data_IF_777544648786
#
_entry.id   IF_777544648786
#
_cell.length_a   1.000
_cell.length_b   1.000
_cell.length_c   1.000
_cell.angle_alpha   90.00
_cell.angle_beta   90.00
_cell.angle_gamma   90.00
#
_symmetry.space_group_name_H-M   'P 1'
#
loop_
_entity.id
_entity.type
_entity.pdbx_description
1 polymer ?
#
# COMPACT_ATOMS: atom_id res chain seq x y z
N UNK A 1 -19.87 -21.89 35.00
CA UNK A 1 -19.49 -20.73 33.84
C UNK A 1 -18.03 -21.06 33.71
N UNK A 2 -17.95 -21.63 32.59
CA UNK A 2 -16.80 -21.63 32.05
C UNK A 2 -16.36 -20.38 30.88
N UNK A 3 -15.65 -19.43 31.01
CA UNK A 3 -15.09 -18.99 29.98
C UNK A 3 -13.90 -19.45 28.56
N UNK A 4 -14.69 -19.44 27.82
CA UNK A 4 -13.59 -20.12 26.78
C UNK A 4 -12.99 -19.11 25.71
N UNK A 5 -11.43 -18.83 26.72
CA UNK A 5 -10.53 -18.01 26.43
C UNK A 5 -10.01 -18.32 25.14
N UNK A 6 -10.69 -16.85 24.06
CA UNK A 6 -10.10 -16.80 22.55
C UNK A 6 -8.64 -17.42 22.70
N UNK A 7 -7.50 -17.58 21.65
CA UNK A 7 -6.35 -17.98 21.84
C UNK A 7 -5.82 -17.14 20.94
N UNK A 8 -5.03 -16.09 21.83
CA UNK A 8 -4.89 -14.60 21.53
C UNK A 8 -3.13 -14.64 20.59
N UNK A 9 -2.72 -16.37 20.85
CA UNK A 9 -1.27 -17.08 20.35
C UNK A 9 -1.85 -16.72 18.62
N UNK A 10 -2.99 -17.48 17.84
CA UNK A 10 -3.01 -17.51 16.68
C UNK A 10 -3.42 -16.38 16.08
N UNK A 11 -3.76 -15.00 16.74
CA UNK A 11 -3.81 -13.77 16.10
C UNK A 11 -2.77 -13.09 15.85
N UNK A 12 -2.14 -13.54 16.39
CA UNK A 12 -0.29 -12.96 17.31
C UNK A 12 0.17 -13.25 15.74
N UNK A 13 0.34 -14.76 15.63
CA UNK A 13 1.19 -15.38 14.27
C UNK A 13 0.68 -14.90 13.03
N UNK A 14 -0.64 -14.79 13.14
CA UNK A 14 -1.75 -13.92 11.75
C UNK A 14 -0.69 -12.74 11.23
N UNK A 15 -0.94 -11.39 12.55
CA UNK A 15 -0.35 -10.52 12.46
C UNK A 15 1.63 -10.30 11.89
N UNK A 16 1.86 -11.20 12.44
CA UNK A 16 3.08 -11.13 12.50
C UNK A 16 3.63 -11.59 11.00
N UNK A 17 3.21 -12.21 9.91
CA UNK A 17 3.25 -12.99 9.40
C UNK A 17 2.77 -11.89 8.00
N UNK A 18 2.12 -11.43 8.31
CA UNK A 18 1.92 -10.00 7.76
C UNK A 18 2.72 -8.73 7.50
N UNK A 19 2.94 -8.61 8.79
CA UNK A 19 3.97 -7.50 8.46
C UNK A 19 5.75 -8.43 7.65
N UNK A 20 5.73 -9.33 7.92
CA UNK A 20 7.07 -10.20 7.31
C UNK A 20 6.44 -9.85 5.86
N UNK A 21 5.36 -10.18 5.73
CA UNK A 21 4.64 -9.76 3.94
C UNK A 21 4.72 -8.39 3.57
N UNK A 22 4.84 -7.47 3.83
CA UNK A 22 4.82 -5.92 3.80
C UNK A 22 6.20 -5.70 3.37
N UNK A 23 6.87 -5.96 4.67
CA UNK A 23 8.80 -5.93 3.89
C UNK A 23 8.97 -7.20 2.97
N UNK A 24 8.37 -7.91 2.80
CA UNK A 24 8.90 -9.07 1.58
C UNK A 24 8.60 -8.37 0.18
N UNK A 25 7.58 -7.69 0.22
CA UNK A 25 7.17 -6.91 -0.89
C UNK A 25 8.24 -5.69 -1.11
N UNK A 26 7.98 -5.11 -0.02
CA UNK A 26 9.40 -3.75 -0.08
C UNK A 26 10.56 -4.16 -0.57
N UNK A 27 11.32 -5.27 0.10
CA UNK A 27 12.10 -6.05 -0.73
C UNK A 27 12.54 -6.66 -1.82
N UNK A 28 11.00 -6.92 -2.14
CA UNK A 28 10.84 -7.63 -3.88
C UNK A 28 11.02 -6.47 -4.94
N UNK A 29 10.34 -5.27 -4.44
CA UNK A 29 10.30 -3.89 -5.52
C UNK A 29 11.37 -3.58 -5.47
N UNK A 30 12.55 -3.15 -5.04
CA UNK A 30 13.43 -2.86 -5.25
C UNK A 30 14.46 -4.15 -6.21
N UNK A 31 13.81 -5.79 -6.27
CA UNK A 31 14.49 -6.26 -7.10
C UNK A 31 13.68 -6.57 -8.05
N UNK A 32 12.40 -6.24 -8.56
CA UNK A 32 11.59 -6.26 -9.66
C UNK A 32 11.65 -5.42 -10.73
N UNK A 33 11.41 -3.73 -9.94
CA UNK A 33 12.35 -3.03 -10.45
C UNK A 33 13.90 -2.48 -11.47
N UNK A 34 14.44 -3.42 -11.93
CA UNK A 34 15.96 -3.80 -11.69
C UNK A 34 16.07 -2.93 -13.26
N UNK A 35 14.94 -3.52 -14.61
CA UNK A 35 15.18 -3.01 -15.34
C UNK A 35 14.87 -1.68 -15.91
N UNK A 36 15.68 -1.41 -17.30
CA UNK A 36 15.47 0.59 -17.47
C UNK A 36 13.90 0.72 -17.84
N UNK A 37 12.84 -0.78 -18.70
CA UNK A 37 11.34 -1.01 -18.69
C UNK A 37 10.70 -0.38 -17.42
N UNK A 38 10.95 -1.25 -16.34
CA UNK A 38 10.15 -1.44 -15.35
C UNK A 38 10.28 0.01 -14.66
N UNK A 39 11.83 0.37 -14.74
CA UNK A 39 11.62 1.84 -13.73
C UNK A 39 10.97 2.48 -14.60
N UNK A 40 11.21 2.95 -15.69
CA UNK A 40 9.89 3.74 -16.76
C UNK A 40 8.55 3.83 -16.40
N UNK A 41 7.79 2.36 -15.96
CA UNK A 41 6.58 1.90 -15.68
C UNK A 41 6.71 2.77 -14.27
N UNK A 42 7.47 2.50 -13.14
CA UNK A 42 7.39 2.88 -11.94
C UNK A 42 7.22 4.95 -12.24
N UNK A 43 8.26 5.11 -12.84
CA UNK A 43 7.82 6.50 -13.24
C UNK A 43 6.83 7.01 -13.95
N UNK A 44 6.04 6.30 -14.52
CA UNK A 44 4.67 6.53 -15.30
C UNK A 44 3.35 6.85 -14.57
N UNK A 45 3.83 5.86 -13.40
CA UNK A 45 2.83 5.42 -12.13
C UNK A 45 2.73 6.53 -11.10
N UNK A 46 4.34 7.06 -10.55
CA UNK A 46 3.99 8.08 -9.93
C UNK A 46 3.92 9.40 -10.48
N UNK A 47 4.11 9.63 -11.84
CA UNK A 47 3.82 10.63 -12.81
C UNK A 47 1.83 10.76 -12.43
N UNK A 48 1.41 10.24 -13.00
CA UNK A 48 0.05 9.66 -12.47
C UNK A 48 -0.75 10.33 -11.14
N UNK A 49 -0.49 9.39 -10.45
CA UNK A 49 -0.08 9.99 -8.95
C UNK A 49 0.24 11.45 -8.42
N UNK A 50 0.81 11.44 -8.83
CA UNK A 50 1.55 13.02 -8.25
C UNK A 50 0.60 14.07 -9.26
N UNK A 51 0.22 14.19 -10.31
CA UNK A 51 -0.53 14.74 -11.24
C UNK A 51 -1.84 14.73 -10.24
N UNK A 52 -2.63 13.61 -10.01
CA UNK A 52 -3.93 13.86 -9.44
C UNK A 52 -4.01 13.95 -8.72
N UNK A 53 -3.04 14.20 -7.33
CA UNK A 53 -2.79 14.47 -6.52
C UNK A 53 -2.55 16.37 -6.32
N UNK A 54 -1.93 16.26 -6.98
CA UNK A 54 -1.79 18.01 -7.34
C UNK A 54 -3.13 18.69 -7.95
N UNK A 55 -3.57 18.00 -8.61
CA UNK A 55 -4.73 18.52 -9.33
C UNK A 55 -5.81 18.82 -8.98
N UNK A 56 -6.53 17.54 -7.62
CA UNK A 56 -7.54 17.53 -7.01
C UNK A 56 -7.28 18.36 -5.39
N UNK A 57 -5.68 18.92 -5.04
CA UNK A 57 -5.65 19.97 -3.98
C UNK A 57 -4.77 20.88 -4.60
N UNK A 58 -3.78 21.56 -3.47
CA UNK A 58 -3.00 22.51 -4.39
C UNK A 58 -1.88 22.40 -4.98
N UNK A 59 -1.48 22.50 -6.15
CA UNK A 59 0.06 22.15 -6.46
C UNK A 59 1.14 23.02 -5.95
N UNK A 60 1.04 23.00 -4.66
CA UNK A 60 1.69 23.48 -4.32
C UNK A 60 2.71 22.58 -3.15
N UNK A 61 3.51 21.80 -2.61
CA UNK A 61 3.53 21.12 -1.85
C UNK A 61 4.14 21.41 -0.03
N UNK A 62 4.28 22.80 0.16
CA UNK A 62 4.43 23.53 1.24
C UNK A 62 2.45 23.78 1.81
N UNK A 63 1.69 24.04 0.99
CA UNK A 63 0.57 23.67 0.96
C UNK A 63 -0.55 22.45 0.80
N UNK A 64 0.47 21.26 0.38
CA UNK A 64 -0.92 20.49 0.43
C UNK A 64 0.11 19.19 0.79
N UNK A 65 0.25 18.69 2.33
CA UNK A 65 0.32 17.46 3.14
C UNK A 65 0.61 16.15 1.98
N UNK A 66 -0.36 15.75 1.08
CA UNK A 66 -0.33 14.73 0.47
C UNK A 66 0.10 14.88 -0.37
N UNK A 67 0.41 15.49 -1.53
CA UNK A 67 1.82 15.55 -2.18
C UNK A 67 3.15 15.70 -2.06
N UNK A 68 3.24 16.72 -0.49
CA UNK A 68 4.62 16.41 0.21
C UNK A 68 4.85 15.61 0.56
N UNK A 69 4.26 14.33 1.14
CA UNK A 69 4.06 12.63 1.45
C UNK A 69 4.77 11.71 0.26
N UNK A 70 3.79 11.67 -0.96
CA UNK A 70 4.03 11.70 -2.11
C UNK A 70 5.55 11.97 -3.11
N UNK A 71 5.59 13.12 -2.60
CA UNK A 71 7.04 13.58 -3.39
C UNK A 71 8.05 12.63 -2.33
N UNK A 72 7.94 12.72 -1.33
CA UNK A 72 9.00 11.73 -0.34
C UNK A 72 8.99 10.79 -0.48
N UNK A 73 7.91 10.02 -1.52
CA UNK A 73 8.37 8.65 -1.45
C UNK A 73 8.75 8.38 -2.44
N UNK A 74 8.00 9.13 -3.74
CA UNK A 74 8.74 9.08 -5.13
C UNK A 74 10.54 9.52 -4.63
N UNK A 75 11.05 10.11 -4.20
CA UNK A 75 12.53 10.38 -3.77
C UNK A 75 13.16 9.26 -3.29
N UNK A 76 12.58 8.58 -2.20
CA UNK A 76 12.71 7.28 -1.85
C UNK A 76 13.22 6.54 -3.02
N UNK A 77 11.65 5.94 -3.49
CA UNK A 77 11.93 4.91 -4.92
C UNK A 77 12.50 5.43 -5.87
N UNK A 78 13.46 6.68 -5.78
CA UNK A 78 14.54 7.34 -6.93
C UNK A 78 14.05 7.20 -7.94
N UNK A 79 12.53 7.86 -8.02
CA UNK A 79 12.32 9.14 -9.16
C UNK A 79 13.00 9.97 -9.62
N UNK A 80 13.37 10.50 -10.69
CA UNK A 80 13.78 11.86 -11.06
C UNK A 80 12.91 12.64 -10.58
N UNK A 81 14.03 14.27 -10.06
CA UNK A 81 12.93 15.14 -10.11
C UNK A 81 11.98 16.03 -10.90
N UNK A 82 12.81 15.93 -12.17
CA UNK A 82 12.13 16.19 -13.25
C UNK A 82 10.90 15.61 -13.74
N UNK A 83 10.53 14.33 -13.99
CA UNK A 83 9.50 13.43 -13.53
C UNK A 83 8.45 14.22 -12.53
N UNK A 84 8.74 14.35 -11.29
CA UNK A 84 7.82 15.07 -10.31
C UNK A 84 7.35 16.59 -10.50
N UNK A 85 8.53 17.52 -10.87
CA UNK A 85 7.85 19.06 -11.14
C UNK A 85 7.33 18.76 -12.57
N UNK A 86 7.36 18.18 -13.33
CA UNK A 86 6.60 17.91 -14.62
C UNK A 86 5.58 17.53 -14.38
N UNK A 87 5.16 16.36 -13.49
CA UNK A 87 3.71 16.17 -13.14
C UNK A 87 3.22 17.42 -12.52
N UNK A 88 3.16 17.68 -11.50
CA UNK A 88 3.11 19.33 -10.62
C UNK A 88 2.88 20.37 -11.86
N UNK A 89 3.67 20.79 -12.69
CA UNK A 89 3.77 21.69 -13.83
C UNK A 89 1.87 20.98 -14.54
N UNK A 90 1.87 20.17 -15.16
CA UNK A 90 1.07 19.99 -16.05
C UNK A 90 -0.42 19.76 -14.86
N UNK A 91 -0.33 19.23 -13.95
CA UNK A 91 -1.62 19.76 -13.10
C UNK A 91 -2.20 20.91 -13.02
N UNK A 92 -0.92 21.98 -12.91
CA UNK A 92 -1.40 23.65 -12.29
C UNK A 92 -2.09 24.35 -14.00
N UNK A 93 -1.49 23.57 -15.38
CA UNK A 93 -1.88 23.74 -15.92
C UNK A 93 -3.66 23.81 -16.70
N UNK A 94 -4.01 24.79 -17.32
CA UNK A 94 -5.54 24.58 -18.36
C UNK A 94 -5.41 23.59 -19.16
N UNK A 95 -6.39 22.70 -18.85
CA UNK A 95 -6.63 21.46 -19.51
C UNK A 95 -6.47 20.41 -18.93
N UNK A 96 -6.56 19.01 -18.76
CA UNK A 96 -5.88 18.03 -18.30
C UNK A 96 -6.37 17.05 -18.47
N UNK A 97 -5.83 15.61 -17.86
CA UNK A 97 -6.49 14.23 -18.13
C UNK A 97 -7.16 14.16 -16.71
N UNK A 98 -8.46 13.87 -16.97
CA UNK A 98 -9.11 13.71 -15.97
C UNK A 98 -9.23 12.07 -15.65
N UNK A 99 -8.56 11.88 -14.83
CA UNK A 99 -8.49 10.42 -14.06
C UNK A 99 -9.05 10.32 -12.92
N UNK A 100 -9.37 9.05 -13.03
CA UNK A 100 -10.82 8.38 -12.04
C UNK A 100 -10.00 7.32 -10.85
N UNK A 101 -10.04 7.08 -9.90
CA UNK A 101 -9.68 5.93 -9.05
C UNK A 101 -10.56 4.96 -9.24
N UNK A 102 -10.17 3.62 -9.31
CA UNK A 102 -10.83 2.47 -9.58
C UNK A 102 -10.50 1.45 -8.94
N UNK A 103 -11.17 0.39 -8.20
CA UNK A 103 -10.89 -0.49 -7.75
C UNK A 103 -11.27 -1.99 -8.43
N UNK A 104 -10.59 -2.74 -8.10
CA UNK A 104 -11.05 -4.16 -8.86
C UNK A 104 -10.58 -5.18 -7.80
N UNK A 105 -11.41 -5.97 -7.36
CA UNK A 105 -11.46 -7.09 -6.52
C UNK A 105 -11.79 -8.52 -6.41
N UNK A 106 -11.32 -9.46 -6.24
CA UNK A 106 -11.22 -10.74 -6.60
C UNK A 106 -10.82 -11.76 -6.06
N UNK A 107 -10.88 -12.75 -6.47
CA UNK A 107 -9.67 -14.24 -6.03
C UNK A 107 -8.86 -14.59 -7.14
N UNK A 108 -7.31 -15.12 -6.76
CA UNK A 108 -6.50 -14.81 -7.50
C UNK A 108 -6.21 -16.31 -7.29
N UNK A 109 -4.50 -16.94 -8.24
CA UNK A 109 -4.24 -18.11 -7.92
C UNK A 109 -4.17 -18.68 -6.49
N UNK A 110 -4.57 -20.11 -6.15
CA UNK A 110 -4.74 -20.50 -4.83
C UNK A 110 -6.04 -20.06 -4.08
N UNK A 111 -6.51 -19.34 -4.19
CA UNK A 111 -7.60 -18.77 -4.33
C UNK A 111 -7.25 -17.86 -3.08
N UNK A 112 -5.95 -17.23 -3.05
CA UNK A 112 -5.45 -15.70 -2.16
C UNK A 112 -6.77 -14.41 -2.62
N UNK A 113 -7.19 -13.79 -1.80
CA UNK A 113 -7.98 -12.26 -1.94
C UNK A 113 -7.24 -11.36 -2.29
N UNK A 114 -7.56 -10.90 -3.59
CA UNK A 114 -7.06 -9.71 -4.07
C UNK A 114 -7.46 -8.04 -4.52
N UNK A 115 -7.47 -7.25 -3.65
CA UNK A 115 -7.90 -5.70 -4.27
C UNK A 115 -6.30 -4.99 -5.39
N UNK A 116 -6.94 -4.70 -6.58
CA UNK A 116 -6.29 -4.11 -7.34
C UNK A 116 -6.33 -2.11 -7.34
N UNK A 117 -6.17 -1.41 -7.11
CA UNK A 117 -6.26 0.09 -7.15
C UNK A 117 -5.64 0.21 -8.29
N UNK A 118 -6.21 1.51 -9.06
CA UNK A 118 -6.37 1.95 -11.12
C UNK A 118 -6.45 3.07 -10.52
N UNK A 119 -5.66 3.67 -11.39
CA UNK A 119 -5.98 4.89 -11.78
C UNK A 119 -5.67 5.93 -13.69
N UNK A 120 -6.88 5.55 -13.92
CA UNK A 120 -7.22 5.68 -15.21
C UNK A 120 -8.17 6.53 -15.85
N UNK A 121 -8.08 6.97 -17.15
CA UNK A 121 -8.90 8.20 -18.04
C UNK A 121 -9.67 7.48 -18.73
N UNK A 122 -9.97 5.92 -18.60
CA UNK A 122 -10.67 5.20 -19.16
C UNK A 122 -11.00 3.50 -18.79
N UNK A 123 -12.13 4.26 -18.09
CA UNK A 123 -12.74 2.91 -17.05
C UNK A 123 -12.92 1.57 -18.12
N UNK A 124 -13.43 1.82 -18.88
CA UNK A 124 -13.59 0.78 -19.88
C UNK A 124 -12.46 -0.50 -20.49
N UNK A 125 -11.29 0.30 -20.83
CA UNK A 125 -9.95 -0.38 -20.81
C UNK A 125 -9.55 -0.63 -19.66
N UNK A 126 -9.42 -0.40 -18.59
CA UNK A 126 -9.07 -0.78 -17.01
C UNK A 126 -9.74 -2.17 -16.86
N UNK A 127 -10.99 -2.12 -16.78
CA UNK A 127 -11.71 -3.12 -16.36
C UNK A 127 -11.76 -4.39 -17.28
N UNK A 128 -11.22 -3.80 -18.72
CA UNK A 128 -10.90 -5.43 -19.57
C UNK A 128 -9.61 -5.81 -19.30
N UNK A 129 -8.96 -5.01 -19.05
CA UNK A 129 -7.38 -5.02 -19.56
C UNK A 129 -7.09 -6.28 -17.97
N UNK A 130 -7.20 -5.47 -16.81
CA UNK A 130 -7.52 -6.28 -15.26
C UNK A 130 -8.31 -7.39 -15.34
N UNK A 131 -9.66 -8.06 -15.99
CA UNK A 131 -10.54 -8.83 -16.23
C UNK A 131 -9.19 -10.28 -16.97
N UNK A 132 -8.60 -9.14 -17.93
CA UNK A 132 -7.87 -10.32 -18.93
C UNK A 132 -7.02 -10.76 -18.10
N UNK A 133 -6.24 -10.34 -17.41
CA UNK A 133 -5.28 -10.64 -16.00
C UNK A 133 -5.69 -12.35 -14.96
N UNK A 134 -6.61 -11.70 -14.58
CA UNK A 134 -7.97 -12.93 -14.07
C UNK A 134 -7.77 -13.99 -14.57
N UNK A 135 -8.67 -14.17 -16.08
CA UNK A 135 -9.11 -14.73 -17.02
C UNK A 135 -7.70 -15.41 -17.20
N UNK A 136 -6.51 -14.63 -17.85
CA UNK A 136 -5.61 -15.95 -18.37
C UNK A 136 -4.32 -16.80 -17.00
N UNK A 137 -4.89 -16.09 -16.37
CA UNK A 137 -4.45 -17.20 -14.82
C UNK A 137 -5.09 -18.31 -13.97
N UNK A 138 -6.87 -18.40 -14.69
CA UNK A 138 -7.49 -18.69 -14.36
C UNK A 138 -8.03 -18.58 -12.51
N UNK A 139 -7.87 -16.67 -12.68
CA UNK A 139 -8.37 -16.66 -11.34
C UNK A 139 -9.81 -15.79 -11.80
N UNK A 140 -10.78 -15.50 -10.38
CA UNK A 140 -11.92 -15.04 -10.67
C UNK A 140 -12.18 -13.35 -10.41
N UNK A 141 -12.20 -12.21 -11.01
CA UNK A 141 -12.79 -11.38 -11.10
C UNK A 141 -14.51 -10.98 -10.22
N UNK A 142 -13.81 -10.72 -9.09
CA UNK A 142 -15.08 -10.34 -8.49
C UNK A 142 -16.13 -9.49 -8.54
N UNK A 143 -17.43 -8.66 -7.98
CA UNK A 143 -17.81 -7.47 -7.74
C UNK A 143 -16.95 -6.80 -6.64
N UNK A 144 -17.79 -5.45 -6.80
CA UNK A 144 -16.82 -4.38 -5.59
C UNK A 144 -17.30 -4.59 -4.66
N UNK A 145 -16.51 -4.87 -3.08
CA UNK A 145 -16.83 -5.57 -2.12
C UNK A 145 -16.79 -6.87 -2.04
N UNK A 146 -16.23 -7.78 -3.00
CA UNK A 146 -16.39 -8.84 -2.62
C UNK A 146 -14.92 -9.63 -1.77
N UNK A 147 -13.96 -8.81 -1.25
CA UNK A 147 -12.68 -9.14 -0.44
C UNK A 147 -12.19 -7.61 0.25
N UNK A 148 -12.82 -7.04 0.18
CA UNK A 148 -12.21 -5.62 0.91
C UNK A 148 -12.72 -6.02 2.34
N UNK A 149 -13.57 -6.34 2.68
CA UNK A 149 -14.11 -6.79 4.11
C UNK A 149 -13.26 -8.11 4.70
N UNK A 150 -11.97 -8.52 3.81
CA UNK A 150 -10.99 -8.82 4.51
C UNK A 150 -9.67 -8.39 4.84
N UNK A 151 -9.88 -7.35 4.48
CA UNK A 151 -8.55 -6.20 4.52
C UNK A 151 -8.55 -5.06 5.77
N UNK A 152 -8.22 -4.68 6.56
CA UNK A 152 -8.29 -3.38 7.65
C UNK A 152 -7.69 -2.17 6.46
N UNK A 153 -8.29 -1.37 6.63
CA UNK A 153 -7.39 -0.11 5.79
C UNK A 153 -6.85 0.66 6.97
N UNK A 154 -5.30 0.57 7.19
CA UNK A 154 -4.68 1.04 7.59
C UNK A 154 -3.56 1.70 7.31
N UNK A 155 -3.00 3.50 8.72
CA UNK A 155 -2.08 3.86 8.32
C UNK A 155 -0.94 2.99 9.31
N UNK A 156 0.36 2.77 8.33
CA UNK A 156 1.29 1.84 8.76
C UNK A 156 2.50 3.11 8.91
N UNK A 157 2.88 3.16 10.41
CA UNK A 157 4.55 3.53 10.77
C UNK A 157 5.14 2.88 11.58
N UNK A 158 6.41 3.01 10.76
CA UNK A 158 7.31 1.60 11.51
C UNK A 158 8.88 2.50 11.53
N UNK A 159 9.45 2.96 12.40
CA UNK A 159 11.03 3.23 13.08
C UNK A 159 11.37 2.20 14.26
N UNK A 160 12.80 2.44 14.28
CA UNK A 160 13.57 1.71 14.96
C UNK A 160 13.49 2.29 16.59
N UNK A 161 13.40 1.69 17.72
CA UNK A 161 13.21 2.35 18.59
C UNK A 161 12.68 0.53 19.56
N UNK A 162 12.34 0.70 20.69
CA UNK A 162 11.97 -0.27 21.95
C UNK A 162 10.55 0.26 22.78
N UNK A 163 10.48 1.65 22.61
CA UNK A 163 9.45 2.06 23.09
C UNK A 163 8.11 2.31 22.69
N UNK A 164 7.26 1.27 22.89
CA UNK A 164 5.83 1.35 22.51
C UNK A 164 5.32 1.72 23.50
N UNK A 165 4.79 1.57 24.24
CA UNK A 165 4.32 2.26 25.52
C UNK A 165 4.43 4.08 25.03
N UNK A 166 5.79 4.54 25.09
CA UNK A 166 5.56 5.95 25.12
C UNK A 166 4.86 6.00 23.29
N UNK A 167 5.01 5.75 22.82
CA UNK A 167 4.39 5.39 21.55
C UNK A 167 3.07 5.89 21.42
N UNK A 168 2.20 5.02 22.27
CA UNK A 168 0.84 4.96 22.55
C UNK A 168 0.39 5.74 23.64
N UNK A 169 1.36 6.38 24.69
CA UNK A 169 0.96 7.54 25.56
C UNK A 169 1.09 8.90 24.26
N UNK A 170 2.26 8.94 23.77
CA UNK A 170 1.93 10.22 22.39
C UNK A 170 1.06 10.25 21.94
N UNK A 171 0.16 8.98 21.44
CA UNK A 171 -0.81 9.31 20.32
C UNK A 171 -1.86 9.41 21.24
N UNK A 172 -2.32 8.68 22.24
CA UNK A 172 -3.36 9.25 23.15
C UNK A 172 -3.32 10.99 23.43
N UNK A 173 -2.05 11.36 23.94
CA UNK A 173 -2.06 13.34 24.04
C UNK A 173 -2.24 14.20 23.12
N UNK A 174 -1.90 13.24 21.56
CA UNK A 174 -2.25 13.73 20.19
C UNK A 174 -3.84 13.41 20.02
N UNK A 175 -4.53 12.96 20.98
CA UNK A 175 -6.05 12.38 20.42
C UNK A 175 -6.16 12.15 19.26
N UNK A 176 -5.29 10.64 18.65
CA UNK A 176 -4.89 9.80 18.20
C UNK A 176 -5.47 8.37 18.26
N UNK A 177 -6.44 8.12 17.60
CA UNK A 177 -7.25 6.64 17.05
C UNK A 177 -5.86 5.78 17.00
N UNK A 178 -5.61 4.64 17.56
CA UNK A 178 -4.70 3.35 17.19
C UNK A 178 -5.29 2.42 17.42
N UNK A 179 -4.92 1.76 16.40
CA UNK A 179 -5.35 0.24 16.21
C UNK A 179 -4.62 -0.94 17.08
N UNK A 180 -3.10 -0.51 16.56
CA UNK A 180 -2.35 -1.24 17.79
C UNK A 180 -1.05 -1.01 17.80
N UNK A 181 0.28 -1.44 18.91
CA UNK A 181 1.53 -0.75 18.47
C UNK A 181 2.42 -2.02 18.54
N UNK A 182 2.93 -2.40 17.85
CA UNK A 182 4.13 -3.38 17.94
C UNK A 182 5.69 -3.04 18.47
N UNK A 183 5.88 -4.00 19.44
CA UNK A 183 7.54 -3.99 19.41
C UNK A 183 8.39 -5.11 19.04
N UNK A 184 8.69 -5.02 17.95
CA UNK A 184 9.43 -6.11 18.01
C UNK A 184 10.99 -6.03 17.47
N UNK A 185 12.18 -6.63 17.65
CA UNK A 185 13.20 -6.90 17.20
C UNK A 185 14.21 -5.46 17.54
N UNK A 186 13.92 -4.83 18.16
CA UNK A 186 13.90 -3.03 17.90
C UNK A 186 13.38 -1.65 17.16
N UNK A 187 12.75 -2.54 16.64
CA UNK A 187 11.29 -2.15 15.70
C UNK A 187 10.07 -1.82 16.36
N UNK A 188 9.78 -0.48 16.23
CA UNK A 188 8.33 0.15 16.95
C UNK A 188 7.54 0.27 15.58
N UNK A 189 6.32 -0.50 15.23
CA UNK A 189 5.32 -0.30 14.19
C UNK A 189 3.57 0.04 14.95
N UNK A 190 3.19 1.27 14.58
CA UNK A 190 1.73 1.81 14.97
C UNK A 190 1.09 1.50 13.93
N UNK A 191 -0.02 0.73 14.02
CA UNK A 191 -1.36 1.13 13.07
C UNK A 191 -2.07 1.69 13.66
N UNK A 192 -2.82 2.20 12.72
CA UNK A 192 -4.10 3.25 12.96
C UNK A 192 -4.67 3.32 11.61
N UNK A 193 -6.68 3.85 12.26
CA UNK A 193 -7.17 4.15 10.73
C UNK A 193 -6.45 5.04 9.91
N UNK A 194 -6.86 4.63 8.50
CA UNK A 194 -6.43 5.28 7.32
C UNK A 194 -6.09 6.95 7.48
N UNK A 195 -7.47 7.04 7.71
CA UNK A 195 -7.78 8.55 8.59
C UNK A 195 -7.05 9.76 8.90
N UNK A 196 -6.17 8.39 10.21
CA UNK A 196 -5.19 8.99 11.21
C UNK A 196 -3.80 9.22 10.67
N UNK A 197 -3.27 9.15 9.87
CA UNK A 197 -2.26 8.81 8.43
C UNK A 197 -1.35 10.56 9.51
N UNK A 198 -2.14 11.38 8.99
CA UNK A 198 -1.16 12.11 8.98
C UNK A 198 -1.23 13.12 10.69
N UNK A 199 -1.83 12.86 11.00
CA UNK A 199 -2.21 13.00 12.85
C UNK A 199 -1.23 12.06 13.14
N UNK A 200 -1.04 10.63 13.08
CA UNK A 200 -0.11 10.16 13.81
C UNK A 200 1.23 10.30 13.18
N UNK A 201 1.42 10.27 12.29
CA UNK A 201 2.97 10.96 11.58
C UNK A 201 3.27 12.48 12.55
N UNK A 202 2.70 13.22 12.53
CA UNK A 202 2.98 14.85 13.20
C UNK A 202 3.24 14.74 14.50
N UNK A 203 2.22 13.77 15.15
CA UNK A 203 2.19 13.20 16.90
C UNK A 203 3.68 12.23 16.71
N UNK A 204 4.11 11.34 16.01
CA UNK A 204 4.99 10.64 16.24
C UNK A 204 6.32 11.41 16.04
N UNK A 205 6.44 12.16 15.13
CA UNK A 205 7.85 13.44 14.95
C UNK A 205 7.85 14.25 16.02
N UNK A 206 7.21 14.76 16.65
CA UNK A 206 7.26 16.10 17.84
C UNK A 206 7.55 14.97 18.67
N UNK A 207 6.90 13.98 19.15
CA UNK A 207 6.68 12.84 20.75
C UNK A 207 8.32 12.53 20.46
N UNK A 208 9.04 12.39 19.17
CA UNK A 208 10.78 11.55 19.30
C UNK A 208 11.21 12.28 17.67
N UNK A 209 11.61 13.63 18.63
CA UNK A 209 12.66 14.36 17.51
C UNK A 209 14.09 13.74 16.94
N UNK A 210 13.74 13.23 15.77
CA UNK A 210 15.08 12.63 14.91
C UNK A 210 14.77 11.00 14.59
N UNK A 211 13.60 10.79 15.24
CA UNK A 211 13.54 9.34 14.22
C UNK A 211 13.36 9.26 13.01
N UNK A 212 13.93 8.13 12.41
CA UNK A 212 13.76 8.36 10.68
C UNK A 212 12.55 7.09 10.83
N UNK A 213 11.58 7.28 9.92
CA UNK A 213 10.49 6.74 9.79
C UNK A 213 10.72 5.64 8.35
N UNK A 214 10.99 4.38 9.03
CA UNK A 214 11.26 3.26 7.40
C UNK A 214 9.71 3.13 6.91
N UNK A 215 8.90 3.08 7.41
CA UNK A 215 7.78 2.67 6.86
C UNK A 215 6.46 4.10 7.24
N UNK A 216 5.97 4.42 6.19
CA UNK A 216 5.01 5.25 6.23
C UNK A 216 4.31 5.35 5.10
N UNK A 217 3.21 4.32 5.38
CA UNK A 217 1.78 4.21 3.99
C UNK A 217 0.65 3.87 4.76
N UNK A 218 -0.35 4.01 3.87
CA UNK A 218 -1.74 3.95 3.82
C UNK A 218 -1.96 2.46 3.29
N UNK A 219 -2.47 1.13 3.87
CA UNK A 219 -2.75 0.04 2.64
C UNK A 219 -3.35 -0.44 3.29
N UNK A 220 -4.32 -1.65 2.62
CA UNK A 220 -5.00 -2.79 2.96
C UNK A 220 -3.93 -3.76 3.44
N UNK A 221 -4.25 -4.16 4.63
CA UNK A 221 -3.86 -5.45 5.04
C UNK A 221 -4.49 -6.34 5.58
N UNK A 222 -4.20 -8.13 5.21
CA UNK A 222 -5.06 -8.18 5.31
C UNK A 222 -5.39 -9.22 6.49
N UNK A 223 -6.61 -9.66 6.87
CA UNK A 223 -6.62 -10.04 8.17
C UNK A 223 -6.43 -11.48 8.67
N UNK A 224 -6.30 -12.12 7.26
CA UNK A 224 -5.92 -13.55 7.28
C UNK A 224 -5.24 -13.68 6.13
N UNK A 225 -4.06 -14.88 6.41
CA UNK A 225 -3.17 -15.11 5.33
C UNK A 225 -3.43 -16.07 4.64
N UNK A 226 -3.31 -16.28 3.16
CA UNK A 226 -2.87 -17.35 2.52
C UNK A 226 -1.94 -18.40 2.20
N UNK A 227 -2.34 -19.24 2.53
CA UNK A 227 -0.09 -19.89 1.87
C UNK A 227 -0.73 -20.29 0.42
N UNK A 228 0.20 -20.28 -0.50
CA UNK A 228 0.13 -20.34 -1.70
C UNK A 228 0.86 -21.73 -2.05
N UNK A 229 0.13 -22.61 -2.77
CA UNK A 229 0.84 -24.08 -2.58
C UNK A 229 2.07 -23.72 -3.82
N UNK A 230 3.22 -24.61 -3.97
CA UNK A 230 4.35 -24.82 -4.46
C UNK A 230 3.64 -24.82 -6.20
N UNK A 231 2.50 -25.57 -6.13
CA UNK A 231 1.83 -25.71 -7.43
C UNK A 231 1.38 -25.00 -8.43
N UNK A 232 0.84 -23.70 -7.05
CA UNK A 232 0.16 -22.48 -7.88
C UNK A 232 1.05 -21.59 -7.94
N UNK A 233 2.04 -21.47 -7.38
CA UNK A 233 3.51 -20.27 -7.27
C UNK A 233 3.10 -20.46 -8.54
N UNK A 234 3.78 -20.54 -9.72
CA UNK A 234 4.30 -20.36 -11.06
C UNK A 234 3.20 -19.32 -11.72
N UNK A 235 1.87 -19.87 -11.13
CA UNK A 235 0.69 -19.09 -11.64
C UNK A 235 0.63 -17.43 -10.98
N UNK A 236 0.73 -17.72 -9.63
CA UNK A 236 0.73 -16.52 -8.46
C UNK A 236 1.65 -15.30 -9.30
N UNK A 237 2.57 -15.53 -9.32
CA UNK A 237 3.94 -15.21 -10.15
C UNK A 237 3.57 -14.44 -11.47
N UNK A 238 3.04 -15.41 -12.46
CA UNK A 238 2.30 -14.75 -13.84
C UNK A 238 1.18 -13.66 -13.28
N UNK A 239 0.13 -14.08 -12.47
CA UNK A 239 -0.79 -13.22 -12.10
C UNK A 239 -0.08 -12.29 -12.09
N UNK A 240 0.35 -11.97 -10.70
CA UNK A 240 1.38 -10.54 -10.27
C UNK A 240 2.04 -10.00 -11.31
N UNK A 241 2.60 -10.57 -12.25
CA UNK A 241 3.67 -9.65 -12.82
C UNK A 241 2.66 -9.43 -14.43
N UNK A 242 1.54 -9.92 -14.48
CA UNK A 242 0.40 -9.28 -15.75
C UNK A 242 0.08 -8.33 -14.75
N UNK A 243 -0.84 -7.97 -13.79
CA UNK A 243 -1.18 -6.79 -13.12
C UNK A 243 -0.47 -5.73 -12.69
N UNK A 244 1.09 -5.65 -12.53
CA UNK A 244 1.98 -5.34 -12.95
C UNK A 244 2.29 -4.60 -13.96
N UNK A 245 2.05 -5.33 -14.78
CA UNK A 245 2.49 -4.75 -16.45
C UNK A 245 1.58 -3.56 -17.05
N UNK A 246 0.31 -4.01 -16.26
CA UNK A 246 -1.07 -3.06 -16.71
C UNK A 246 -0.80 -1.60 -16.33
N UNK A 247 -0.78 -0.11 -17.51
CA UNK A 247 -0.35 0.99 -16.99
C UNK A 247 -0.92 1.54 -16.05
N UNK A 248 -2.07 1.54 -15.97
CA UNK A 248 -3.52 1.90 -15.01
C UNK A 248 -3.14 1.18 -13.91
N UNK A 249 -2.94 0.14 -13.43
CA UNK A 249 -2.82 -0.64 -12.26
C UNK A 249 -1.59 0.57 -11.19
N UNK A 250 -1.87 0.84 -10.21
CA UNK A 250 -1.18 1.36 -8.95
C UNK A 250 -0.76 0.61 -8.35
N UNK A 251 -1.19 0.28 -7.44
CA UNK A 251 -1.49 -0.67 -6.33
C UNK A 251 -2.13 -2.20 -6.12
N UNK A 252 -1.45 -3.52 -5.74
CA UNK A 252 -2.08 -4.23 -5.68
C UNK A 252 -2.01 -4.57 -4.10
N UNK A 253 -2.94 -5.34 -3.90
CA UNK A 253 -3.09 -5.78 -2.23
C UNK A 253 -3.64 -7.31 -2.19
N UNK A 254 -3.10 -7.78 -1.64
CA UNK A 254 -3.48 -9.51 -1.37
C UNK A 254 -2.76 -10.26 0.08
N UNK A 255 -3.61 -11.26 -0.09
CA UNK A 255 -3.08 -11.88 1.37
C UNK A 255 -1.97 -13.55 1.09
N UNK A 256 -1.76 -13.19 0.06
CA UNK A 256 -0.69 -14.48 -0.31
C UNK A 256 0.43 -14.18 0.13
N UNK A 257 0.75 -15.62 0.82
CA UNK A 257 1.96 -15.72 1.75
C UNK A 257 2.69 -16.78 0.35
N UNK A 258 4.03 -16.88 0.12
CA UNK A 258 4.65 -17.29 -0.70
C UNK A 258 5.67 -18.41 -0.25
N UNK A 259 5.75 -19.93 -0.44
CA UNK A 259 6.80 -20.39 -0.16
C UNK A 259 8.21 -19.93 -0.42
N UNK A 260 8.94 -19.35 1.02
CA UNK A 260 10.44 -18.79 0.72
C UNK A 260 11.60 -19.64 0.07
#
# INVERSE_FOLDING_TARGET
MLRTGVNCSTQFLTRQVAIAMGRSFENRKASIFKTAGQKSKLYAKYGKQLYVVARNGVPDPENNPALRNLIERAKRDQVPSHVIEKAIEKASGVGGEDFAAARYEGFGPGGCSVIVDCLTDNNNRTISEVRNCFNRTGSKLGPSGSVSHLFDHLAILSFKGDNGDQVLEAMLDADVDVDDVECEDGQVTLFAPASEFYKAKTALLEAFPGIELQVQEITFHPQASREISPEDLPMFEKFMHLLHDCDDVQEIYHNAITPG
#
